data_IF_568533716070
#
_entry.id   IF_568533716070
#
_cell.length_a   1.000
_cell.length_b   1.000
_cell.length_c   1.000
_cell.angle_alpha   90.00
_cell.angle_beta   90.00
_cell.angle_gamma   90.00
#
_symmetry.space_group_name_H-M   'P 1'
#
loop_
_entity.id
_entity.type
_entity.pdbx_description
1 polymer ?
#
# COMPACT_ATOMS: atom_id res chain seq x y z
N UNK A 1 -24.91 15.38 -16.99
CA UNK A 1 -25.91 14.19 -17.79
C UNK A 1 -26.91 14.48 -17.51
N UNK A 2 -28.34 14.52 -18.25
CA UNK A 2 -29.50 14.48 -17.43
C UNK A 2 -30.39 12.59 -18.00
N UNK A 3 -31.41 12.87 -16.81
CA UNK A 3 -31.49 11.71 -17.36
C UNK A 3 -33.13 12.13 -18.07
N UNK A 4 -33.70 11.17 -19.03
CA UNK A 4 -34.73 11.80 -19.54
C UNK A 4 -35.80 10.33 -19.09
N UNK A 5 -36.82 11.49 -18.29
CA UNK A 5 -38.16 9.95 -17.89
C UNK A 5 -39.14 11.06 -18.60
N UNK A 6 -40.28 10.06 -18.87
CA UNK A 6 -41.47 10.25 -19.57
C UNK A 6 -41.62 11.05 -21.05
N UNK A 7 -40.46 10.49 -22.13
CA UNK A 7 -40.66 11.12 -23.20
C UNK A 7 -40.56 9.82 -24.25
N UNK A 8 -41.81 9.72 -24.85
CA UNK A 8 -42.00 8.39 -25.71
C UNK A 8 -40.90 8.47 -27.11
N UNK A 9 -41.33 9.22 -27.63
CA UNK A 9 -40.13 10.06 -28.53
C UNK A 9 -38.89 9.77 -28.63
N UNK A 10 -38.01 9.93 -27.78
CA UNK A 10 -36.76 9.78 -27.20
C UNK A 10 -36.47 8.85 -26.48
N UNK A 11 -37.40 7.88 -25.86
CA UNK A 11 -36.76 7.06 -24.89
C UNK A 11 -36.25 5.81 -25.92
N UNK A 12 -35.01 4.86 -25.20
CA UNK A 12 -34.48 3.96 -26.32
C UNK A 12 -33.88 4.35 -27.14
N UNK A 13 -33.51 5.84 -27.68
CA UNK A 13 -32.59 5.65 -28.48
C UNK A 13 -31.38 5.68 -28.17
N UNK A 14 -29.97 5.69 -29.12
CA UNK A 14 -28.72 5.73 -28.53
C UNK A 14 -27.88 6.20 -29.74
N UNK A 15 -27.08 6.74 -29.55
CA UNK A 15 -25.67 7.20 -30.32
C UNK A 15 -25.79 8.92 -30.05
N UNK A 16 -25.55 9.64 -31.38
CA UNK A 16 -24.86 10.81 -31.63
C UNK A 16 -25.99 11.76 -32.37
N UNK A 17 -26.35 12.61 -31.57
CA UNK A 17 -27.47 13.96 -32.10
C UNK A 17 -26.93 15.20 -32.52
N UNK A 18 -26.71 15.01 -33.79
CA UNK A 18 -25.77 16.66 -33.78
C UNK A 18 -24.67 16.46 -33.51
N UNK A 19 -23.63 17.63 -33.64
CA UNK A 19 -22.82 17.56 -32.86
C UNK A 19 -22.20 18.08 -31.73
N UNK A 20 -23.73 18.39 -30.98
CA UNK A 20 -23.49 18.59 -29.85
C UNK A 20 -24.38 17.67 -28.50
N UNK A 21 -25.12 16.39 -28.52
CA UNK A 21 -25.03 15.98 -27.72
C UNK A 21 -25.06 13.96 -28.08
N UNK A 22 -24.98 13.13 -27.39
CA UNK A 22 -25.35 11.88 -27.46
C UNK A 22 -25.88 11.49 -26.14
N UNK A 23 -26.59 10.62 -26.71
CA UNK A 23 -27.64 9.55 -26.02
C UNK A 23 -27.22 8.57 -25.79
N UNK A 24 -27.64 8.04 -24.56
CA UNK A 24 -26.89 6.90 -23.76
C UNK A 24 -27.89 5.92 -22.90
N UNK A 25 -27.96 4.68 -23.69
CA UNK A 25 -28.54 4.04 -22.49
C UNK A 25 -27.92 3.16 -21.55
N UNK A 26 -28.38 3.32 -20.19
CA UNK A 26 -27.83 2.59 -18.81
C UNK A 26 -28.80 2.29 -17.96
N UNK A 27 -28.65 0.76 -17.79
CA UNK A 27 -30.08 -0.25 -16.89
C UNK A 27 -31.22 0.49 -17.84
N UNK A 28 -31.45 0.39 -19.00
CA UNK A 28 -32.92 0.30 -19.76
C UNK A 28 -33.34 1.89 -19.55
N UNK A 29 -32.83 2.66 -18.88
CA UNK A 29 -33.19 4.40 -18.85
C UNK A 29 -31.92 5.18 -19.81
N UNK A 30 -33.13 5.96 -20.66
CA UNK A 30 -32.26 7.14 -21.47
C UNK A 30 -31.48 8.07 -20.72
N UNK A 31 -30.67 8.20 -21.65
CA UNK A 31 -29.69 9.59 -20.70
C UNK A 31 -29.07 10.41 -21.80
N UNK A 32 -29.21 11.55 -21.57
CA UNK A 32 -28.73 12.82 -23.09
C UNK A 32 -27.49 13.28 -22.33
N UNK A 33 -26.07 13.79 -23.11
CA UNK A 33 -25.08 14.46 -22.35
C UNK A 33 -24.11 15.13 -23.59
N UNK A 34 -23.64 16.42 -23.29
CA UNK A 34 -22.86 17.13 -24.35
C UNK A 34 -22.09 16.02 -24.74
N UNK A 35 -21.69 15.74 -26.22
CA UNK A 35 -20.84 15.59 -26.97
C UNK A 35 -19.58 15.67 -26.20
N UNK A 36 -18.62 14.63 -25.92
CA UNK A 36 -17.15 14.82 -25.33
C UNK A 36 -16.05 15.40 -26.19
N UNK A 37 -16.05 16.44 -25.71
CA UNK A 37 -14.92 17.29 -26.11
C UNK A 37 -13.55 16.85 -26.20
N UNK A 38 -12.83 15.86 -26.73
CA UNK A 38 -11.54 15.52 -26.88
C UNK A 38 -10.69 16.86 -26.24
N UNK A 39 -9.84 16.51 -25.35
CA UNK A 39 -9.53 17.58 -24.96
C UNK A 39 -7.71 17.77 -25.68
N UNK A 40 -7.82 18.84 -26.12
CA UNK A 40 -6.73 19.38 -26.94
C UNK A 40 -4.94 18.93 -26.92
N UNK A 41 -4.94 18.84 -25.44
CA UNK A 41 -3.28 17.95 -25.40
C UNK A 41 -4.06 16.98 -24.45
N UNK A 42 -2.95 15.92 -24.64
CA UNK A 42 -3.01 14.31 -23.45
C UNK A 42 -2.25 14.80 -21.91
N UNK A 43 -2.79 14.74 -21.21
CA UNK A 43 -2.18 14.61 -19.68
C UNK A 43 -1.13 13.74 -19.63
N UNK A 44 -0.19 13.76 -18.72
CA UNK A 44 1.12 12.83 -18.41
C UNK A 44 0.22 11.52 -18.60
N UNK A 45 -0.30 10.93 -17.61
CA UNK A 45 -0.75 9.93 -17.42
C UNK A 45 -1.72 9.20 -19.13
N UNK A 46 -2.11 10.15 -19.40
CA UNK A 46 -2.97 9.53 -21.05
C UNK A 46 -1.91 9.20 -21.40
N UNK A 47 -0.42 9.88 -21.82
CA UNK A 47 0.15 9.59 -22.33
C UNK A 47 0.90 8.44 -21.78
N UNK A 48 1.76 8.27 -20.36
CA UNK A 48 1.79 6.44 -19.87
C UNK A 48 1.33 6.01 -20.90
N UNK A 49 -0.15 5.77 -20.21
CA UNK A 49 -1.05 4.62 -20.18
C UNK A 49 -1.04 4.38 -21.95
N UNK A 50 -0.97 5.04 -22.47
CA UNK A 50 -1.26 4.85 -24.36
C UNK A 50 0.55 4.10 -24.86
N UNK A 51 1.49 4.88 -23.96
CA UNK A 51 2.92 4.12 -24.35
C UNK A 51 2.70 2.45 -24.03
N UNK A 52 2.33 2.16 -22.61
CA UNK A 52 1.98 1.02 -22.39
C UNK A 52 1.32 0.23 -22.96
N UNK A 53 0.13 0.60 -23.85
CA UNK A 53 -0.75 0.09 -24.64
C UNK A 53 -0.28 0.14 -26.18
N UNK A 54 0.55 0.80 -26.22
CA UNK A 54 1.54 0.32 -27.67
C UNK A 54 2.72 -0.61 -27.76
N UNK A 55 3.09 -0.49 -26.48
CA UNK A 55 3.98 -1.86 -25.93
C UNK A 55 3.08 -3.31 -25.69
N UNK A 56 2.21 -3.11 -25.41
CA UNK A 56 1.35 -4.01 -25.09
C UNK A 56 1.22 -4.87 -26.59
N UNK A 57 0.69 -4.24 -27.66
CA UNK A 57 0.26 -4.51 -28.77
C UNK A 57 1.29 -5.01 -29.77
N UNK A 58 2.48 -4.32 -29.33
CA UNK A 58 3.86 -5.10 -29.85
C UNK A 58 3.98 -6.14 -29.48
N UNK A 59 4.04 -6.66 -27.73
CA UNK A 59 4.43 -7.60 -27.78
C UNK A 59 3.76 -9.11 -28.58
N UNK A 60 2.20 -8.18 -28.09
CA UNK A 60 1.25 -9.42 -28.70
C UNK A 60 1.39 -9.81 -30.06
N UNK A 61 1.65 -8.74 -31.20
CA UNK A 61 2.13 -9.30 -32.32
C UNK A 61 3.37 -10.57 -32.15
N UNK A 62 4.43 -10.03 -31.43
CA UNK A 62 5.66 -10.66 -31.80
C UNK A 62 5.36 -12.37 -31.12
N UNK A 63 4.57 -12.58 -30.08
CA UNK A 63 4.15 -13.31 -29.07
C UNK A 63 3.64 -14.62 -30.07
N UNK A 64 2.34 -13.76 -30.49
CA UNK A 64 1.98 -14.79 -31.90
C UNK A 64 2.33 -15.53 -32.93
N UNK A 65 3.74 -14.80 -33.07
CA UNK A 65 4.31 -15.43 -34.42
C UNK A 65 4.90 -16.95 -33.62
N UNK A 66 5.18 -16.68 -32.20
CA UNK A 66 5.44 -18.17 -31.94
C UNK A 66 4.14 -19.57 -31.74
N UNK A 67 3.92 -20.39 -32.23
CA UNK A 67 2.84 -21.39 -32.89
C UNK A 67 2.42 -21.71 -31.33
N UNK A 68 3.29 -22.04 -30.43
CA UNK A 68 2.88 -22.57 -29.25
C UNK A 68 1.82 -21.36 -28.07
N UNK A 69 3.28 -20.31 -28.13
CA UNK A 69 2.12 -19.22 -27.74
C UNK A 69 0.78 -18.71 -27.94
N UNK A 70 0.74 -18.93 -29.38
CA UNK A 70 -0.47 -18.30 -30.35
C UNK A 70 -1.81 -19.45 -29.96
N UNK A 71 -1.35 -20.40 -29.72
CA UNK A 71 -2.19 -21.75 -29.07
C UNK A 71 -2.95 -21.84 -27.70
N UNK A 72 -1.67 -21.33 -26.78
CA UNK A 72 -2.58 -20.96 -25.17
C UNK A 72 -2.96 -19.59 -25.27
N UNK A 73 -2.53 -18.64 -25.91
CA UNK A 73 -3.52 -17.83 -26.16
C UNK A 73 -4.60 -17.62 -26.56
N UNK A 74 -5.45 -18.53 -27.32
CA UNK A 74 -6.24 -18.96 -28.10
C UNK A 74 -7.15 -19.45 -26.97
N UNK A 75 -6.42 -20.77 -26.25
CA UNK A 75 -7.66 -21.39 -25.63
C UNK A 75 -7.72 -20.93 -24.47
N UNK A 76 -7.04 -19.84 -23.72
CA UNK A 76 -7.80 -18.86 -22.72
C UNK A 76 -8.56 -17.80 -23.29
N UNK A 77 -8.78 -17.68 -24.70
CA UNK A 77 -9.73 -16.67 -25.44
C UNK A 77 -10.82 -17.48 -25.60
N UNK A 78 -11.07 -18.28 -25.59
CA UNK A 78 -11.93 -19.22 -25.90
C UNK A 78 -12.66 -19.34 -24.69
N UNK A 79 -12.23 -19.62 -23.65
CA UNK A 79 -12.49 -19.61 -22.16
C UNK A 79 -13.63 -18.48 -21.45
N UNK A 80 -12.42 -17.44 -22.23
CA UNK A 80 -12.74 -15.77 -21.06
C UNK A 80 -13.62 -14.98 -22.60
N UNK A 81 -14.09 -15.27 -23.66
CA UNK A 81 -14.86 -14.86 -24.61
C UNK A 81 -13.58 -13.57 -25.65
N UNK A 82 -12.33 -13.81 -25.28
CA UNK A 82 -11.42 -13.00 -25.75
C UNK A 82 -10.85 -13.38 -26.94
N UNK A 83 -10.41 -12.51 -28.21
CA UNK A 83 -9.24 -13.39 -29.21
C UNK A 83 -7.80 -13.18 -28.18
N UNK A 84 -7.18 -13.80 -29.05
CA UNK A 84 -5.40 -14.29 -28.77
C UNK A 84 -4.68 -13.04 -28.59
N UNK A 85 -5.25 -12.25 -29.26
CA UNK A 85 -4.52 -10.90 -29.67
C UNK A 85 -4.59 -10.33 -27.90
N UNK A 86 -5.95 -9.81 -27.62
CA UNK A 86 -6.78 -9.42 -25.93
C UNK A 86 -6.02 -10.26 -24.91
N UNK A 87 -5.83 -11.73 -24.99
CA UNK A 87 -5.41 -12.51 -23.79
C UNK A 87 -3.89 -11.59 -23.80
N UNK A 88 -3.10 -11.91 -25.12
CA UNK A 88 -1.66 -11.20 -24.92
C UNK A 88 -1.33 -9.55 -24.29
N UNK A 89 -2.26 -9.12 -24.92
CA UNK A 89 -2.36 -7.41 -24.39
C UNK A 89 -2.54 -7.61 -22.83
N UNK A 90 -3.15 -7.86 -22.27
CA UNK A 90 -3.97 -8.58 -20.84
C UNK A 90 -2.94 -8.89 -20.03
N UNK A 91 -2.29 -9.91 -20.50
CA UNK A 91 -1.28 -10.88 -20.46
C UNK A 91 -0.12 -9.70 -19.71
N UNK A 92 0.30 -8.89 -21.07
CA UNK A 92 1.52 -7.78 -20.78
C UNK A 92 1.08 -6.91 -19.94
N UNK A 93 -0.16 -6.30 -19.71
CA UNK A 93 -0.37 -5.14 -18.43
C UNK A 93 -0.50 -5.93 -17.43
N UNK A 94 -0.72 -7.01 -17.49
CA UNK A 94 -0.68 -7.12 -15.82
C UNK A 94 0.34 -8.27 -15.39
N UNK A 95 1.15 -7.96 -14.33
CA UNK A 95 2.22 -8.20 -13.98
C UNK A 95 1.90 -9.28 -13.34
N UNK A 96 3.01 -10.34 -12.91
CA UNK A 96 2.67 -11.42 -11.78
C UNK A 96 2.47 -11.24 -10.66
N UNK A 97 1.65 -11.82 -9.42
CA UNK A 97 1.82 -11.61 -8.32
C UNK A 97 2.50 -12.69 -7.55
N UNK A 98 3.25 -12.24 -6.17
CA UNK A 98 3.70 -13.57 -5.70
C UNK A 98 2.90 -13.59 -4.52
N UNK A 99 1.95 -14.22 -4.61
CA UNK A 99 1.02 -14.80 -3.40
C UNK A 99 1.30 -14.99 -2.07
N UNK A 100 2.37 -16.17 -2.10
CA UNK A 100 2.64 -17.13 -0.80
C UNK A 100 4.66 -17.44 -1.01
N UNK A 101 4.88 -17.12 0.59
CA UNK A 101 6.67 -17.87 0.36
C UNK A 101 6.64 -18.24 1.42
N UNK A 102 6.32 -19.44 1.49
CA UNK A 102 6.59 -20.82 2.91
C UNK A 102 8.47 -21.24 2.95
N UNK A 103 8.28 -20.66 4.41
CA UNK A 103 9.99 -21.01 4.71
C UNK A 103 10.01 -21.56 5.91
N UNK A 104 8.76 -22.11 6.35
CA UNK A 104 8.65 -23.33 7.54
C UNK A 104 9.06 -24.13 7.74
N UNK A 105 10.09 -24.81 6.74
CA UNK A 105 10.92 -25.71 6.46
C UNK A 105 12.11 -25.20 6.42
N UNK A 106 12.51 -24.53 6.17
CA UNK A 106 14.06 -23.69 5.97
C UNK A 106 14.60 -23.31 7.91
N UNK A 107 15.58 -24.09 8.00
CA UNK A 107 16.28 -23.48 9.26
C UNK A 107 17.84 -23.20 8.89
N UNK A 108 17.89 -22.73 7.41
CA UNK A 108 19.62 -22.48 7.39
C UNK A 108 20.44 -23.78 6.94
N UNK A 109 19.76 -24.83 6.90
CA UNK A 109 20.47 -26.47 6.31
C UNK A 109 20.08 -25.80 4.67
N UNK A 110 20.95 -27.07 3.85
CA UNK A 110 20.85 -27.58 2.69
C UNK A 110 19.55 -28.57 2.51
N UNK A 111 19.29 -28.45 1.42
CA UNK A 111 18.30 -29.60 1.33
C UNK A 111 16.94 -29.52 1.91
N UNK A 112 16.51 -28.27 2.13
CA UNK A 112 15.54 -27.51 2.61
C UNK A 112 14.56 -27.10 1.60
N UNK A 113 13.34 -26.95 1.34
CA UNK A 113 12.24 -26.90 0.56
C UNK A 113 11.45 -25.03 0.94
N UNK A 114 11.91 -24.59 0.21
CA UNK A 114 10.63 -23.18 0.18
C UNK A 114 9.88 -23.07 -0.84
N UNK A 115 8.49 -23.18 -0.17
CA UNK A 115 7.79 -23.06 -1.53
C UNK A 115 7.14 -21.71 -2.01
N UNK A 116 6.82 -21.78 -3.10
CA UNK A 116 6.78 -20.62 -2.96
C UNK A 116 5.19 -20.43 -4.38
N UNK A 117 4.16 -19.44 -3.88
CA UNK A 117 2.89 -19.60 -4.40
C UNK A 117 3.35 -17.98 -5.53
N UNK A 118 3.15 -18.25 -6.90
CA UNK A 118 3.02 -16.86 -7.83
C UNK A 118 1.69 -17.08 -8.59
N UNK A 119 1.09 -16.17 -9.34
CA UNK A 119 -0.12 -15.99 -10.02
C UNK A 119 0.55 -15.52 -11.14
N UNK A 120 0.05 -15.70 -12.14
CA UNK A 120 0.16 -14.83 -13.36
C UNK A 120 -1.41 -14.49 -14.44
N UNK A 121 -1.28 -13.68 -15.31
CA UNK A 121 -2.78 -14.09 -15.97
C UNK A 121 -2.87 -15.43 -17.35
N UNK A 122 -1.30 -15.11 -17.39
CA UNK A 122 -1.51 -16.63 -18.43
C UNK A 122 -0.37 -17.57 -17.45
N UNK A 123 0.66 -17.48 -17.59
CA UNK A 123 1.69 -18.53 -16.88
C UNK A 123 2.77 -17.64 -16.17
N UNK A 124 3.37 -18.31 -15.15
CA UNK A 124 4.83 -18.01 -14.59
C UNK A 124 5.64 -18.75 -15.24
N UNK A 125 6.43 -18.45 -15.99
CA UNK A 125 7.34 -18.96 -16.89
C UNK A 125 8.87 -19.61 -15.34
N UNK A 126 9.38 -18.97 -14.72
CA UNK A 126 10.62 -19.02 -13.92
C UNK A 126 10.52 -18.55 -12.34
N UNK A 127 10.51 -18.63 -11.47
CA UNK A 127 11.23 -18.15 -10.40
C UNK A 127 12.35 -18.88 -9.79
N UNK A 128 13.00 -17.55 -9.32
CA UNK A 128 14.32 -17.48 -9.09
C UNK A 128 14.69 -17.05 -7.53
N UNK A 129 15.16 -17.51 -6.92
CA UNK A 129 15.43 -17.57 -5.32
C UNK A 129 17.17 -17.08 -4.89
N UNK A 130 17.16 -16.22 -4.14
CA UNK A 130 18.58 -15.89 -4.10
C UNK A 130 18.32 -15.05 -2.48
N UNK A 131 19.55 -15.79 -1.92
CA UNK A 131 19.75 -16.10 -0.12
C UNK A 131 21.15 -15.08 0.12
N UNK A 132 20.92 -14.00 0.98
CA UNK A 132 22.46 -13.65 0.85
C UNK A 132 22.03 -13.55 2.80
N UNK A 133 23.40 -13.69 3.47
CA UNK A 133 23.69 -13.55 4.94
C UNK A 133 23.16 -12.33 5.61
N UNK A 134 23.68 -11.92 6.81
CA UNK A 134 22.90 -10.74 7.41
C UNK A 134 23.73 -9.60 7.26
N UNK A 135 24.80 -9.46 6.16
CA UNK A 135 26.03 -8.64 5.97
C UNK A 135 25.48 -8.29 4.66
N UNK A 136 24.96 -9.22 3.94
CA UNK A 136 24.23 -8.62 2.32
C UNK A 136 25.14 -9.64 1.79
N UNK A 137 26.33 -10.63 2.01
CA UNK A 137 26.93 -11.47 1.33
C UNK A 137 25.79 -12.45 0.60
N UNK A 138 26.31 -12.80 -1.02
CA UNK A 138 25.46 -14.17 -1.59
C UNK A 138 25.71 -15.40 -0.42
N UNK A 139 25.19 -16.09 -0.50
CA UNK A 139 25.25 -17.63 -0.01
C UNK A 139 24.67 -18.57 -1.10
N UNK A 140 23.48 -18.11 -1.88
CA UNK A 140 23.60 -18.97 -3.22
C UNK A 140 22.09 -18.29 -3.82
N UNK A 141 22.03 -18.74 -4.95
CA UNK A 141 21.11 -18.30 -5.88
C UNK A 141 20.75 -19.52 -6.60
N UNK A 142 19.39 -19.26 -7.14
CA UNK A 142 18.96 -20.35 -8.08
C UNK A 142 17.56 -20.57 -9.20
N UNK A 143 17.29 -21.37 -9.76
CA UNK A 143 16.06 -21.35 -10.20
C UNK A 143 14.74 -22.62 -9.17
N UNK A 144 13.61 -21.94 -9.04
CA UNK A 144 12.73 -22.88 -8.23
C UNK A 144 11.84 -23.67 -9.01
N UNK A 145 11.57 -25.04 -8.63
CA UNK A 145 11.27 -26.01 -9.82
C UNK A 145 9.68 -26.23 -9.98
N UNK A 146 8.79 -26.20 -10.96
CA UNK A 146 7.36 -26.34 -11.46
C UNK A 146 6.94 -27.46 -10.91
N UNK A 147 6.04 -27.54 -9.98
CA UNK A 147 5.74 -28.16 -9.07
C UNK A 147 3.87 -27.93 -8.84
N UNK A 148 3.46 -28.91 -8.15
CA UNK A 148 2.12 -28.30 -7.32
C UNK A 148 2.13 -26.64 -7.06
N UNK A 149 3.14 -26.72 -6.02
CA UNK A 149 3.88 -25.29 -5.97
C UNK A 149 5.06 -25.17 -6.64
N UNK A 150 5.72 -23.82 -6.75
CA UNK A 150 7.17 -23.55 -7.07
C UNK A 150 7.90 -23.90 -5.99
N UNK A 151 8.97 -24.57 -5.82
CA UNK A 151 10.05 -25.41 -4.80
C UNK A 151 11.10 -24.68 -5.15
N UNK A 152 11.84 -24.01 -4.35
CA UNK A 152 13.08 -24.56 -4.18
C UNK A 152 13.78 -24.80 -3.42
N UNK A 153 14.77 -25.55 -3.63
CA UNK A 153 15.43 -26.50 -2.78
C UNK A 153 17.15 -26.13 -2.40
N UNK A 154 17.18 -25.45 -1.37
CA UNK A 154 18.51 -24.82 -0.67
C UNK A 154 19.85 -26.13 -0.87
N UNK A 155 20.58 -25.66 -1.32
CA UNK A 155 22.15 -26.21 -1.57
C UNK A 155 23.24 -25.38 -0.57
N UNK A 156 22.88 -24.54 -0.03
CA UNK A 156 24.24 -24.14 0.94
C UNK A 156 23.19 -24.16 2.35
N UNK A 157 24.49 -24.05 3.15
CA UNK A 157 24.24 -23.70 5.00
C UNK A 157 24.47 -22.64 5.03
N UNK A 158 23.23 -21.88 5.29
CA UNK A 158 23.00 -20.86 6.21
C UNK A 158 23.30 -20.58 7.59
N UNK A 159 24.54 -20.29 8.23
CA UNK A 159 24.66 -20.73 9.58
C UNK A 159 24.49 -19.90 10.58
N UNK A 160 23.48 -18.32 10.11
CA UNK A 160 23.12 -17.12 10.78
C UNK A 160 21.92 -17.15 10.43
N UNK A 161 20.82 -16.90 10.56
CA UNK A 161 19.56 -16.99 9.94
C UNK A 161 19.21 -15.68 9.96
N UNK A 162 19.31 -14.92 11.59
CA UNK A 162 18.96 -13.86 11.69
C UNK A 162 19.78 -12.79 11.00
N UNK A 163 18.98 -11.49 10.26
CA UNK A 163 19.42 -10.90 9.44
C UNK A 163 19.32 -11.30 8.33
N UNK A 164 19.49 -12.59 7.94
CA UNK A 164 19.65 -13.14 6.55
C UNK A 164 18.53 -12.74 5.58
N UNK A 165 18.37 -11.85 4.36
CA UNK A 165 17.64 -11.94 3.17
C UNK A 165 17.18 -13.60 2.52
N UNK A 166 15.80 -13.21 1.95
CA UNK A 166 15.62 -13.97 0.99
C UNK A 166 14.30 -13.29 -0.37
N UNK A 167 15.33 -13.31 -1.37
CA UNK A 167 14.80 -12.46 -1.97
C UNK A 167 13.89 -13.34 -3.27
N UNK A 168 12.75 -13.66 -4.10
CA UNK A 168 12.35 -14.34 -4.67
C UNK A 168 11.76 -13.39 -5.49
N UNK A 169 11.95 -13.64 -7.02
CA UNK A 169 11.60 -12.92 -8.18
C UNK A 169 10.70 -13.83 -9.20
N UNK A 170 9.51 -14.06 -9.46
CA UNK A 170 8.70 -14.52 -10.40
C UNK A 170 8.29 -13.79 -11.83
N UNK A 171 8.57 -14.24 -12.63
CA UNK A 171 8.33 -14.10 -13.94
C UNK A 171 7.53 -14.46 -14.70
N UNK A 172 6.86 -14.27 -15.60
CA UNK A 172 5.47 -14.26 -16.47
C UNK A 172 6.37 -14.46 -17.92
N UNK A 173 5.15 -14.97 -19.15
CA UNK A 173 5.42 -14.59 -20.20
C UNK A 173 5.79 -13.65 -20.83
N UNK A 174 5.32 -12.68 -21.03
CA UNK A 174 5.92 -11.00 -21.38
C UNK A 174 6.88 -10.96 -20.90
N UNK A 175 8.17 -11.97 -20.03
CA UNK A 175 9.15 -11.34 -18.86
C UNK A 175 9.26 -10.12 -17.95
N UNK A 176 8.27 -9.68 -17.77
CA UNK A 176 7.51 -9.32 -16.70
C UNK A 176 7.54 -9.66 -15.10
N UNK A 177 8.19 -9.55 -14.38
CA UNK A 177 8.77 -9.86 -13.17
C UNK A 177 7.89 -8.99 -11.80
N UNK A 178 7.72 -9.56 -10.76
CA UNK A 178 7.51 -9.23 -9.39
C UNK A 178 8.82 -9.84 -8.27
N UNK A 179 8.90 -9.08 -7.44
CA UNK A 179 9.83 -9.31 -6.58
C UNK A 179 9.37 -9.13 -4.95
N UNK A 180 9.80 -10.24 -3.86
CA UNK A 180 9.37 -9.96 -2.85
C UNK A 180 10.79 -10.56 -1.79
N UNK A 181 11.29 -9.97 -0.97
CA UNK A 181 12.39 -9.58 -0.12
C UNK A 181 11.64 -9.56 1.52
N UNK A 182 12.19 -11.20 2.18
CA UNK A 182 12.04 -11.32 3.32
C UNK A 182 13.60 -11.14 3.78
N UNK A 183 13.32 -10.68 5.00
CA UNK A 183 14.10 -10.64 6.17
C UNK A 183 13.97 -11.92 7.17
N UNK A 184 15.10 -12.25 7.47
CA UNK A 184 15.02 -13.56 8.58
C UNK A 184 15.18 -12.98 9.79
N UNK A 185 14.26 -12.97 10.74
CA UNK A 185 14.37 -12.78 12.34
C UNK A 185 13.76 -14.00 13.35
N UNK A 186 14.54 -13.59 14.51
CA UNK A 186 14.63 -14.86 15.46
C UNK A 186 12.86 -15.52 15.90
N UNK A 187 12.49 -16.80 15.24
CA UNK A 187 11.50 -17.43 15.93
C UNK A 187 10.07 -16.58 15.69
N UNK A 188 9.51 -16.81 14.61
CA UNK A 188 7.91 -16.48 15.03
C UNK A 188 6.62 -15.98 13.63
N UNK A 189 6.97 -17.26 12.60
CA UNK A 189 6.04 -17.55 11.73
C UNK A 189 5.12 -16.30 10.99
N UNK A 190 5.16 -16.35 9.95
CA UNK A 190 4.43 -15.41 8.85
C UNK A 190 3.43 -15.47 8.74
N UNK A 191 2.04 -14.57 7.80
CA UNK A 191 1.12 -14.59 7.38
C UNK A 191 0.96 -13.39 6.13
N UNK A 192 1.21 -13.78 4.99
CA UNK A 192 0.10 -13.45 3.49
C UNK A 192 0.03 -12.10 3.41
N UNK A 193 -0.09 -11.68 1.91
CA UNK A 193 -0.05 -10.53 1.02
C UNK A 193 -2.11 -10.45 1.14
N UNK A 194 -2.49 -9.48 1.97
CA UNK A 194 -3.83 -8.79 2.06
C UNK A 194 -4.08 -8.28 0.28
N UNK A 195 -5.43 -8.21 0.42
CA UNK A 195 -6.14 -7.40 -1.18
C UNK A 195 -6.41 -6.26 -0.59
N UNK A 196 -6.26 -5.55 -1.70
CA UNK A 196 -6.39 -3.62 -1.57
C UNK A 196 -7.86 -3.54 -0.63
N UNK A 197 -8.82 -4.67 -0.33
CA UNK A 197 -10.11 -4.52 0.20
C UNK A 197 -10.03 -4.68 2.10
N UNK A 198 -9.08 -6.08 1.85
CA UNK A 198 -8.33 -6.61 2.74
C UNK A 198 -7.33 -5.80 3.40
N UNK A 199 -6.58 -5.20 2.97
CA UNK A 199 -5.80 -3.62 3.68
C UNK A 199 -6.47 -2.88 4.39
N UNK A 200 -7.54 -2.16 3.55
CA UNK A 200 -8.47 -1.15 4.11
C UNK A 200 -9.10 -2.28 5.64
N UNK A 201 -9.74 -3.18 5.57
CA UNK A 201 -10.40 -3.93 6.84
C UNK A 201 -8.76 -4.19 7.86
N UNK A 202 -7.94 -4.78 7.57
CA UNK A 202 -7.17 -4.58 8.21
C UNK A 202 -6.40 -3.31 8.86
N UNK A 203 -6.08 -2.13 8.62
CA UNK A 203 -5.75 -0.75 9.16
C UNK A 203 -6.93 -0.25 9.70
N UNK A 204 -8.26 -0.27 9.58
CA UNK A 204 -9.58 0.15 10.21
C UNK A 204 -9.62 -1.19 12.11
N UNK A 205 -9.45 -2.40 11.49
CA UNK A 205 -9.39 -3.50 12.38
C UNK A 205 -7.70 -2.91 13.46
N UNK A 206 -6.74 -2.78 13.13
CA UNK A 206 -5.71 -2.26 13.83
C UNK A 206 -5.66 -0.88 14.55
N UNK A 207 -5.81 -0.25 14.08
CA UNK A 207 -6.64 1.17 14.84
C UNK A 207 -7.39 0.72 15.91
N UNK A 208 -8.29 0.42 15.73
CA UNK A 208 -9.27 0.09 17.01
C UNK A 208 -9.12 -0.82 17.45
N UNK A 209 -8.07 -1.75 17.30
CA UNK A 209 -7.48 -2.84 18.41
C UNK A 209 -6.24 -2.19 19.12
N UNK A 210 -5.85 -1.49 18.18
CA UNK A 210 -4.15 -0.71 19.10
C UNK A 210 -4.09 0.55 19.20
N UNK A 211 -4.02 0.98 18.53
CA UNK A 211 -4.01 2.09 17.97
C UNK A 211 -4.65 3.65 19.47
N UNK A 212 -5.70 3.32 18.67
CA UNK A 212 -7.23 3.92 19.45
C UNK A 212 -6.61 4.02 20.82
N UNK A 213 -7.09 2.52 21.52
CA UNK A 213 -6.69 2.58 23.07
C UNK A 213 -5.57 3.41 23.60
N UNK A 214 -4.15 3.63 22.83
CA UNK A 214 -3.08 4.10 23.56
C UNK A 214 -3.43 5.31 23.46
N UNK A 215 -3.88 6.14 22.09
CA UNK A 215 -4.16 7.81 21.71
C UNK A 215 -5.19 7.67 22.82
N UNK A 216 -6.04 7.16 23.67
CA UNK A 216 -7.00 7.33 24.34
C UNK A 216 -6.24 7.76 25.74
N UNK A 217 -5.46 6.56 26.31
CA UNK A 217 -4.60 6.63 27.39
C UNK A 217 -3.91 7.71 27.51
N UNK A 218 -2.82 8.37 26.26
CA UNK A 218 -2.25 9.53 26.22
C UNK A 218 -3.02 10.46 26.91
N UNK A 219 -4.47 11.03 26.14
CA UNK A 219 -5.65 12.15 26.21
C UNK A 219 -5.64 11.94 28.08
N UNK A 220 -6.20 10.73 28.34
CA UNK A 220 -6.53 11.18 29.32
C UNK A 220 -5.37 10.99 30.96
N UNK A 221 -3.95 10.45 30.40
CA UNK A 221 -3.14 10.92 31.03
C UNK A 221 -2.70 12.79 31.07
N UNK A 222 -2.65 13.00 29.90
CA UNK A 222 -2.52 14.38 29.71
C UNK A 222 -3.49 15.48 30.97
N UNK A 223 -5.17 14.69 30.26
CA UNK A 223 -6.37 15.53 31.11
C UNK A 223 -6.18 15.27 32.43
N UNK A 224 -5.74 14.17 33.37
CA UNK A 224 -5.53 14.15 34.74
C UNK A 224 -4.08 14.48 35.50
N UNK A 225 -3.44 15.14 34.29
CA UNK A 225 -2.12 16.25 35.12
C UNK A 225 -2.56 17.09 36.10
N UNK A 226 -2.52 17.31 37.02
CA UNK A 226 -2.55 18.29 38.00
C UNK A 226 -1.78 19.66 37.93
N UNK A 227 -0.40 19.19 37.19
CA UNK A 227 0.20 20.09 36.86
C UNK A 227 0.54 20.57 35.65
N UNK A 228 -0.42 20.75 34.70
CA UNK A 228 -0.47 21.09 33.76
C UNK A 228 -1.81 21.94 33.34
N UNK A 229 -2.01 23.12 32.86
CA UNK A 229 -3.28 23.95 32.84
C UNK A 229 -3.40 23.76 31.59
N UNK A 230 -4.94 23.25 30.63
CA UNK A 230 -5.34 22.96 29.59
C UNK A 230 -6.37 23.24 29.15
N UNK A 231 -7.13 23.90 28.14
CA UNK A 231 -8.08 24.66 27.95
C UNK A 231 -9.02 22.70 27.03
N UNK A 232 -8.21 22.47 26.66
CA UNK A 232 -8.50 20.39 26.22
C UNK A 232 -7.57 20.31 25.54
N UNK A 233 -7.56 18.62 25.79
CA UNK A 233 -6.59 18.12 24.59
C UNK A 233 -7.84 16.99 24.32
N UNK A 234 -7.57 16.54 22.49
CA UNK A 234 -8.85 16.03 21.91
C UNK A 234 -7.85 15.12 21.14
N UNK A 235 -8.53 13.89 20.19
CA UNK A 235 -8.23 13.21 19.39
C UNK A 235 -8.65 13.63 18.25
N UNK A 236 -8.36 14.03 16.94
CA UNK A 236 -8.85 14.07 15.31
C UNK A 236 -7.91 12.99 14.91
N UNK A 237 -8.96 12.61 13.66
CA UNK A 237 -8.07 12.04 12.29
C UNK A 237 -8.80 12.22 11.34
N UNK A 238 -7.70 12.58 9.91
CA UNK A 238 -8.23 12.89 8.75
C UNK A 238 -7.80 11.72 8.12
N UNK A 239 -8.65 11.42 6.93
CA UNK A 239 -8.53 10.24 6.28
C UNK A 239 -7.67 10.50 4.49
N UNK A 240 -6.90 10.59 4.08
CA UNK A 240 -6.16 10.51 2.73
C UNK A 240 -6.18 9.53 1.87
N UNK A 241 -5.97 9.90 0.80
CA UNK A 241 -6.06 8.85 -0.57
C UNK A 241 -5.32 7.12 -0.18
N UNK A 242 -3.99 7.77 0.06
CA UNK A 242 -3.02 7.00 0.66
C UNK A 242 -2.96 6.27 2.16
N UNK A 243 -2.87 7.44 2.96
CA UNK A 243 -2.50 7.77 4.50
C UNK A 243 -3.37 8.07 5.41
N UNK A 244 -3.60 7.67 6.37
CA UNK A 244 -4.28 7.99 7.96
C UNK A 244 -3.64 8.93 8.98
N UNK A 245 -4.38 10.30 8.70
CA UNK A 245 -3.40 11.06 10.11
C UNK A 245 -4.31 11.10 11.27
N UNK A 246 -3.54 11.06 12.37
CA UNK A 246 -3.85 11.12 13.84
C UNK A 246 -3.05 12.31 14.88
N UNK A 247 -4.29 12.89 15.09
CA UNK A 247 -3.52 14.46 16.00
C UNK A 247 -4.05 14.07 17.50
N UNK A 248 -3.40 14.06 18.53
CA UNK A 248 -3.68 14.67 19.60
C UNK A 248 -3.28 16.67 19.74
N UNK A 249 -4.32 17.19 19.67
CA UNK A 249 -4.03 18.49 20.08
C UNK A 249 -4.30 18.93 21.34
N UNK A 250 -3.45 19.63 21.77
CA UNK A 250 -3.43 19.88 23.42
C UNK A 250 -2.97 21.43 23.72
N UNK A 251 -3.94 22.45 23.98
CA UNK A 251 -4.15 23.59 23.65
C UNK A 251 -4.51 24.02 25.33
N UNK A 252 -3.64 24.83 25.69
CA UNK A 252 -3.51 25.69 26.76
C UNK A 252 -4.24 27.41 27.24
N UNK A 253 -5.09 27.56 27.86
CA UNK A 253 -6.05 28.64 28.16
C UNK A 253 -5.49 30.13 27.78
N UNK A 254 -3.84 29.60 28.28
CA UNK A 254 -3.40 31.32 27.63
C UNK A 254 -2.04 30.83 26.52
N UNK A 255 -1.38 31.28 25.72
CA UNK A 255 -0.66 31.30 25.13
C UNK A 255 0.86 31.92 25.43
N UNK A 256 1.76 31.45 25.44
CA UNK A 256 3.22 31.72 25.24
C UNK A 256 3.94 32.49 24.23
N UNK A 257 3.96 33.70 24.67
CA UNK A 257 4.45 34.80 23.52
C UNK A 257 5.91 34.71 23.25
N UNK A 258 6.62 33.93 22.19
CA UNK A 258 8.11 33.77 22.12
C UNK A 258 8.78 34.86 21.67
N UNK A 259 7.79 35.79 20.81
CA UNK A 259 8.53 36.77 19.84
C UNK A 259 7.53 38.27 19.44
N UNK A 260 8.02 38.79 18.70
CA UNK A 260 6.80 39.76 18.17
C UNK A 260 6.02 39.20 17.40
N UNK A 261 5.71 38.25 16.79
CA UNK A 261 5.05 37.52 15.79
C UNK A 261 4.47 36.02 16.22
N UNK A 262 5.03 35.23 17.26
CA UNK A 262 4.20 33.86 17.24
C UNK A 262 4.08 33.86 18.76
N UNK A 263 2.96 33.13 18.85
CA UNK A 263 2.69 32.73 19.94
C UNK A 263 2.28 31.15 20.15
N UNK A 264 2.41 30.17 21.00
CA UNK A 264 2.35 29.25 21.31
C UNK A 264 1.60 29.07 22.31
N UNK A 265 0.36 28.41 21.88
CA UNK A 265 -0.81 27.91 22.68
C UNK A 265 -0.95 26.06 22.77
N UNK A 266 -0.24 26.00 21.42
CA UNK A 266 -0.90 24.92 21.77
C UNK A 266 1.10 23.61 21.21
N UNK A 267 0.51 22.02 21.64
CA UNK A 267 1.68 21.23 21.44
C UNK A 267 0.67 19.95 20.81
N UNK A 268 1.26 19.52 19.42
CA UNK A 268 0.40 18.79 18.44
C UNK A 268 1.56 17.46 18.77
N UNK A 269 0.63 16.41 19.37
CA UNK A 269 1.15 14.72 18.77
C UNK A 269 0.95 14.50 17.24
N UNK A 270 1.81 14.27 16.75
CA UNK A 270 1.17 13.67 14.80
C UNK A 270 1.42 12.22 14.83
N UNK A 271 0.29 11.61 14.54
CA UNK A 271 0.60 10.35 13.71
C UNK A 271 -0.04 10.03 12.55
N UNK A 272 1.18 10.25 11.44
CA UNK A 272 0.48 9.72 10.07
C UNK A 272 0.82 8.55 9.67
N UNK A 273 -0.43 7.42 9.26
CA UNK A 273 0.08 6.16 8.78
C UNK A 273 -0.38 6.08 7.97
N UNK A 274 0.88 5.46 6.66
CA UNK A 274 0.49 5.12 5.32
C UNK A 274 1.32 4.04 4.79
N UNK A 275 0.03 3.23 4.37
CA UNK A 275 0.20 1.63 4.01
C UNK A 275 0.70 1.34 2.74
N UNK A 276 1.81 1.17 2.82
CA UNK A 276 3.22 0.99 1.91
C UNK A 276 2.88 -1.09 1.73
N UNK A 277 2.20 -1.57 0.39
CA UNK A 277 2.16 -3.27 0.01
C UNK A 277 1.70 -3.83 1.50
N UNK A 278 2.64 -4.03 2.20
CA UNK A 278 2.21 -5.05 3.54
C UNK A 278 2.35 -4.19 4.87
N UNK A 279 3.15 -2.96 5.02
CA UNK A 279 3.88 -2.42 6.26
C UNK A 279 2.75 -1.15 6.17
N UNK A 280 2.68 -0.49 7.32
CA UNK A 280 2.71 0.62 8.19
C UNK A 280 3.24 1.14 8.57
N UNK A 281 3.77 2.34 7.42
CA UNK A 281 4.70 3.58 7.72
C UNK A 281 4.14 4.39 8.38
N UNK A 282 4.68 4.40 9.72
CA UNK A 282 4.22 5.64 10.79
C UNK A 282 5.43 6.85 10.93
N UNK A 283 4.88 8.12 10.33
CA UNK A 283 5.02 9.00 10.36
C UNK A 283 4.83 9.54 12.11
N UNK A 284 5.73 10.28 12.65
CA UNK A 284 5.28 10.93 14.39
C UNK A 284 6.12 12.02 14.18
N UNK A 285 5.45 12.71 14.84
CA UNK A 285 5.75 13.53 15.46
C UNK A 285 5.58 14.69 16.45
N UNK A 286 6.24 15.29 17.64
CA UNK A 286 5.77 16.20 18.45
C UNK A 286 6.20 17.48 18.04
N UNK A 287 4.79 18.55 17.93
CA UNK A 287 5.07 19.80 17.16
C UNK A 287 4.58 20.82 18.38
N UNK A 288 5.24 22.20 18.13
CA UNK A 288 4.00 23.67 18.41
C UNK A 288 3.01 23.58 17.53
N UNK A 289 1.53 24.25 17.67
CA UNK A 289 0.69 24.64 17.00
C UNK A 289 1.28 25.29 15.83
N UNK A 290 2.35 26.26 15.76
CA UNK A 290 3.00 26.87 14.64
C UNK A 290 3.62 26.17 13.73
N UNK A 291 3.86 24.77 14.22
CA UNK A 291 4.49 23.68 13.25
C UNK A 291 5.80 23.76 13.54
N UNK A 292 6.60 23.86 14.39
CA UNK A 292 8.03 24.10 14.48
C UNK A 292 7.73 22.31 15.34
N UNK A 293 8.71 21.46 14.42
CA UNK A 293 8.98 19.82 15.18
C UNK A 293 9.69 19.96 16.14
N UNK A 294 9.39 19.11 17.30
CA UNK A 294 10.62 19.23 18.73
C UNK A 294 11.00 17.47 18.60
N UNK A 295 10.28 16.68 18.05
CA UNK A 295 10.47 15.43 17.89
C UNK A 295 9.83 14.93 16.71
N UNK A 296 10.47 14.39 16.34
CA UNK A 296 10.04 13.36 14.64
C UNK A 296 11.03 12.19 14.85
N UNK A 297 9.77 10.97 14.50
CA UNK A 297 10.04 9.51 14.60
C UNK A 297 9.40 9.16 13.54
N UNK A 298 10.19 7.61 12.97
CA UNK A 298 9.45 6.98 11.81
C UNK A 298 10.06 5.51 11.96
N UNK A 299 8.55 4.88 12.30
CA UNK A 299 8.15 3.34 12.55
C UNK A 299 8.05 2.70 11.46
N UNK A 300 8.21 1.26 11.19
CA UNK A 300 8.12 0.90 10.06
C UNK A 300 7.18 -1.18 10.73
N UNK A 301 5.86 -1.06 10.78
CA UNK A 301 5.24 -1.68 11.57
C UNK A 301 4.67 -2.94 10.54
N UNK A 302 4.84 -4.40 10.21
CA UNK A 302 4.76 -5.07 9.69
C UNK A 302 3.64 -5.85 10.80
N UNK A 303 3.19 -7.42 10.10
CA UNK A 303 2.35 -7.97 11.03
C UNK A 303 3.32 -9.20 11.85
N UNK A 304 4.41 -8.82 12.09
CA UNK A 304 5.20 -9.19 13.01
C UNK A 304 6.15 -8.39 13.82
N UNK A 305 6.17 -7.03 13.74
CA UNK A 305 7.25 -6.14 14.26
C UNK A 305 6.40 -6.21 16.08
N UNK A 306 6.82 -6.62 17.02
CA UNK A 306 6.35 -6.12 18.13
C UNK A 306 6.60 -4.19 17.77
N UNK A 307 5.42 -4.53 18.50
CA UNK A 307 5.14 -2.40 18.74
C UNK A 307 6.05 -1.61 19.23
N UNK A 308 6.78 -2.91 20.23
CA UNK A 308 7.69 -1.74 21.71
C UNK A 308 8.26 -0.67 21.48
N UNK A 309 8.79 -0.46 20.46
CA UNK A 309 9.39 1.01 19.64
C UNK A 309 8.23 2.29 19.50
N UNK A 310 7.10 1.88 19.22
CA UNK A 310 6.25 2.85 18.47
C UNK A 310 5.35 2.58 20.45
N UNK A 311 5.41 1.87 21.23
CA UNK A 311 5.20 1.64 22.37
C UNK A 311 5.62 2.88 23.08
N UNK A 312 6.93 2.10 23.59
CA UNK A 312 8.37 3.13 24.19
C UNK A 312 8.05 4.34 23.24
N UNK A 313 7.72 5.00 22.36
CA UNK A 313 7.28 6.05 22.00
C UNK A 313 6.39 6.59 21.94
N UNK A 314 5.05 6.24 22.30
CA UNK A 314 3.68 6.71 22.65
C UNK A 314 3.99 6.64 24.49
N UNK A 315 4.20 6.12 25.00
CA UNK A 315 4.42 5.91 26.06
C UNK A 315 5.55 7.38 26.66
N UNK A 316 6.47 7.68 25.87
CA UNK A 316 7.39 8.65 26.07
C UNK A 316 6.37 10.11 25.57
N UNK A 317 5.56 10.03 24.70
CA UNK A 317 5.14 11.06 24.14
C UNK A 317 4.06 11.86 25.17
N UNK A 318 3.38 11.19 25.90
CA UNK A 318 2.30 11.38 27.21
C UNK A 318 3.53 12.58 27.81
N UNK A 319 4.89 12.09 28.25
CA UNK A 319 5.51 12.72 29.10
C UNK A 319 5.95 13.99 28.73
N UNK A 320 6.90 13.91 27.16
CA UNK A 320 6.91 14.74 26.46
C UNK A 320 5.82 15.47 26.43
N UNK A 321 4.87 15.72 26.19
CA UNK A 321 3.75 17.14 25.54
C UNK A 321 3.48 17.25 27.09
N UNK A 322 3.58 16.96 27.79
CA UNK A 322 3.36 17.42 29.95
C UNK A 322 3.92 18.25 29.63
N UNK A 323 5.27 17.73 29.14
CA UNK A 323 6.52 19.00 30.28
C UNK A 323 6.32 19.71 28.54
N UNK A 324 5.83 19.93 27.52
CA UNK A 324 6.36 21.02 26.78
C UNK A 324 4.87 22.07 27.28
N UNK A 325 3.71 21.57 27.81
CA UNK A 325 2.47 22.59 27.93
C UNK A 325 2.72 23.06 29.35
N UNK A 326 4.07 22.57 30.23
CA UNK A 326 4.30 22.75 31.31
C UNK A 326 5.35 24.15 31.32
N UNK A 327 6.10 24.16 29.91
CA UNK A 327 6.83 24.85 29.31
C UNK A 327 5.79 26.48 29.02
N UNK A 328 5.03 26.00 28.50
CA UNK A 328 4.01 27.15 27.67
C UNK A 328 3.57 27.90 28.80
N UNK A 329 2.54 26.82 29.80
CA UNK A 329 1.97 27.12 30.76
C UNK A 329 2.41 28.74 31.83
N UNK A 330 4.08 28.36 31.98
CA UNK A 330 4.74 28.89 32.95
C UNK A 330 5.26 30.05 32.48
N UNK A 331 5.61 30.27 31.33
CA UNK A 331 6.07 31.15 30.38
C UNK A 331 4.53 32.21 29.47
N UNK A 332 3.49 32.14 29.82
CA UNK A 332 2.30 32.50 29.80
C UNK A 332 1.69 32.93 31.16
N UNK A 333 2.27 32.92 32.22
CA UNK A 333 1.41 33.51 33.60
C UNK A 333 2.61 34.92 33.60
#
# INVERSE_FOLDING_TARGET
MAEISNNSIIQGISGKFGDEFVFKQRNGKTFISRKPRMPKKRTKDQKKQLSKFAQAAAYSKKARQNPAIQVLYAEIGKEKGLTAHNVAIKDFLTPPTLTHIDLSQYTGAPNQIIIIKALSFVKITQITVEIHDSQGNLIEEGNAVEATHWQYTTTHTNPTLTGSTITVRAYDLPHHHTEETIIWEKQGHKVGALSLKAESDFLEKWELQYLVPKLQLIVNNIKNDKSIKISYSRIENVKKEKSKDWYISTVTPSPWKVNSEEWIDEVVLSIEIEISERNLMINSDISYGTGEIIKKDRFIIDNNTDNKDLDRWLEESASQVISLIKTINRNSD
#
